data_IF_047325259092
#
_entry.id   IF_047325259092
#
_cell.length_a   1.000
_cell.length_b   1.000
_cell.length_c   1.000
_cell.angle_alpha   90.00
_cell.angle_beta   90.00
_cell.angle_gamma   90.00
#
_symmetry.space_group_name_H-M   'P 1'
#
loop_
_entity.id
_entity.type
_entity.pdbx_description
1 polymer ?
#
# COMPACT_ATOMS: atom_id res chain seq x y z
N UNK A 1 0.19 -4.92 -10.28
CA UNK A 1 1.01 -4.86 -8.63
C UNK A 1 1.85 -5.96 -8.80
N UNK A 2 2.84 -5.86 -7.82
CA UNK A 2 3.95 -6.95 -7.78
C UNK A 2 3.92 -7.65 -6.41
N UNK A 3 4.07 -8.80 -6.45
CA UNK A 3 3.75 -9.84 -5.06
C UNK A 3 4.43 -9.22 -4.06
N UNK A 4 5.49 -8.48 -4.08
CA UNK A 4 6.37 -7.80 -2.88
C UNK A 4 5.41 -6.30 -2.39
N UNK A 5 4.79 -6.19 -3.63
CA UNK A 5 3.90 -4.78 -3.13
C UNK A 5 3.05 -5.45 -2.22
N UNK A 6 2.57 -6.05 -3.24
CA UNK A 6 0.89 -6.61 -1.90
C UNK A 6 1.94 -7.12 -0.77
N UNK A 7 2.78 -7.81 -0.42
CA UNK A 7 2.84 -8.40 0.65
C UNK A 7 3.43 -6.97 2.05
N UNK A 8 3.78 -5.84 1.29
CA UNK A 8 4.03 -4.33 2.12
C UNK A 8 2.73 -3.96 2.47
N UNK A 9 2.07 -4.21 1.59
CA UNK A 9 0.02 -3.59 1.87
C UNK A 9 -0.61 -4.54 2.85
N UNK A 10 -0.41 -5.57 2.98
CA UNK A 10 -0.77 -6.64 4.13
C UNK A 10 0.04 -6.70 5.15
N UNK A 11 0.87 -6.04 5.21
CA UNK A 11 1.74 -5.87 6.55
C UNK A 11 1.33 -4.87 6.90
N UNK A 12 1.27 -3.81 6.60
CA UNK A 12 0.71 -2.42 7.05
C UNK A 12 -0.71 -2.85 7.67
N UNK A 13 -1.53 -3.53 6.88
CA UNK A 13 -2.98 -3.87 6.82
C UNK A 13 -3.04 -4.34 8.51
N UNK A 14 -2.31 -5.11 8.68
CA UNK A 14 -1.72 -6.20 9.76
C UNK A 14 -1.50 -5.12 10.85
N UNK A 15 -1.18 -3.97 10.75
CA UNK A 15 -0.41 -3.22 11.72
C UNK A 15 -1.80 -2.74 12.82
N UNK A 16 -3.34 -2.51 11.35
CA UNK A 16 -4.53 -1.85 11.79
C UNK A 16 -3.68 -0.28 12.30
N UNK A 17 -2.46 0.40 11.71
CA UNK A 17 -2.45 1.69 12.31
C UNK A 17 -3.27 2.68 11.92
N UNK A 18 -3.81 2.37 10.49
CA UNK A 18 -4.03 3.74 9.47
C UNK A 18 -5.04 2.86 8.54
N UNK A 19 -6.15 3.70 8.32
CA UNK A 19 -6.98 3.35 7.57
C UNK A 19 -6.42 3.35 5.78
N UNK A 20 -6.71 2.12 5.15
CA UNK A 20 -5.52 1.76 4.24
C UNK A 20 -6.41 2.47 2.92
N UNK A 21 -7.16 3.41 3.29
CA UNK A 21 -7.59 4.53 2.00
C UNK A 21 -7.30 5.85 2.45
N UNK A 22 -6.22 6.16 3.40
CA UNK A 22 -5.44 7.39 3.80
C UNK A 22 -3.96 7.01 3.23
N UNK A 23 -4.24 7.04 1.89
CA UNK A 23 -2.66 6.82 1.09
C UNK A 23 -1.54 7.60 1.25
N UNK A 24 -1.75 8.88 1.93
CA UNK A 24 -0.75 9.57 2.76
C UNK A 24 -0.10 8.92 3.70
N UNK A 25 -1.11 8.53 4.46
CA UNK A 25 -0.80 7.80 5.78
C UNK A 25 0.36 7.01 5.39
N UNK A 26 -0.65 5.83 4.79
CA UNK A 26 0.00 4.35 4.20
C UNK A 26 1.85 5.02 3.80
N UNK A 27 1.93 5.97 3.10
CA UNK A 27 3.07 6.43 2.02
C UNK A 27 4.16 6.88 3.38
N UNK A 28 3.84 7.79 4.51
CA UNK A 28 4.36 7.23 5.53
C UNK A 28 4.99 6.26 6.23
N UNK A 29 4.08 5.65 6.54
CA UNK A 29 4.08 4.30 7.23
C UNK A 29 4.96 3.71 6.17
N UNK A 30 4.79 3.13 4.90
CA UNK A 30 5.82 3.05 3.84
C UNK A 30 7.48 3.38 3.63
N UNK A 31 7.32 4.53 3.89
CA UNK A 31 8.60 5.13 4.06
C UNK A 31 9.28 4.75 5.51
N UNK A 32 8.84 4.90 6.87
CA UNK A 32 8.81 4.36 7.94
C UNK A 32 9.51 2.70 8.00
N UNK A 33 9.03 1.90 7.62
CA UNK A 33 9.17 0.50 7.68
C UNK A 33 10.21 0.40 6.08
N UNK A 34 10.74 1.02 5.44
CA UNK A 34 11.94 1.28 4.44
C UNK A 34 11.17 0.43 3.56
N UNK A 35 10.13 0.28 2.84
CA UNK A 35 9.19 0.09 2.05
C UNK A 35 9.08 0.80 0.67
N UNK A 36 10.18 0.90 0.28
CA UNK A 36 10.65 2.36 -1.04
C UNK A 36 9.67 1.81 -2.18
N UNK A 37 9.74 0.36 -2.72
CA UNK A 37 9.23 -0.15 -3.53
C UNK A 37 7.21 0.09 -3.77
N UNK A 38 6.80 0.26 -2.27
CA UNK A 38 5.33 0.57 -1.97
C UNK A 38 5.21 2.36 -1.86
N UNK A 39 6.38 2.60 -1.46
CA UNK A 39 6.41 4.24 -1.47
C UNK A 39 6.35 4.62 -2.98
N UNK A 40 6.98 4.35 -3.42
CA UNK A 40 7.70 4.87 -5.21
C UNK A 40 6.03 4.55 -6.14
N UNK A 41 5.43 3.27 -5.62
CA UNK A 41 4.33 2.59 -6.19
C UNK A 41 3.27 3.85 -6.24
N UNK A 42 2.95 4.02 -4.55
CA UNK A 42 1.55 4.68 -4.12
C UNK A 42 1.59 6.04 -4.93
N UNK A 43 2.80 6.66 -5.61
CA UNK A 43 3.42 7.98 -6.25
C UNK A 43 2.26 8.03 -7.55
N UNK A 44 2.08 6.53 -8.40
CA UNK A 44 1.97 6.79 -9.30
C UNK A 44 0.96 5.57 -9.83
N UNK A 45 0.49 4.96 -8.63
CA UNK A 45 -0.91 4.14 -8.68
C UNK A 45 -2.09 3.57 -7.97
N UNK A 46 -2.11 5.05 -7.11
CA UNK A 46 -3.02 5.49 -6.44
C UNK A 46 -4.38 4.43 -6.96
N UNK A 47 -4.87 5.06 -7.83
CA UNK A 47 -5.91 3.89 -8.31
C UNK A 47 -5.81 2.57 -8.47
N UNK A 48 -4.73 2.06 -8.83
CA UNK A 48 -4.70 0.42 -8.78
C UNK A 48 -4.73 0.09 -7.15
N UNK A 49 -4.41 0.74 -6.65
CA UNK A 49 -4.00 0.82 -5.10
C UNK A 49 -5.59 0.50 -4.48
N UNK A 50 -5.87 1.86 -4.60
CA UNK A 50 -7.30 2.01 -4.28
C UNK A 50 -8.61 0.52 -4.50
N UNK A 51 -7.78 0.13 -6.13
CA UNK A 51 -9.18 -0.80 -6.29
C UNK A 51 -8.58 -2.16 -5.64
N UNK A 52 -7.11 -2.52 -5.75
CA UNK A 52 -6.94 -3.37 -4.69
C UNK A 52 -7.26 -4.11 -3.04
N UNK A 53 -7.30 -2.20 -2.49
CA UNK A 53 -7.85 -2.67 -1.04
C UNK A 53 -9.65 -2.58 -1.15
N UNK A 54 -10.58 -2.14 -2.29
CA UNK A 54 -11.66 -2.44 -2.40
C UNK A 54 -12.09 -3.82 -2.49
N UNK A 55 -11.19 -4.69 -3.52
CA UNK A 55 -11.64 -5.72 -4.46
C UNK A 55 -11.26 -7.18 -4.05
N UNK A 56 -9.94 -6.82 -3.47
CA UNK A 56 -8.52 -7.74 -3.35
C UNK A 56 -8.30 -8.27 -4.32
N UNK A 57 -8.36 -7.72 -5.86
CA UNK A 57 -8.10 -8.23 -7.35
C UNK A 57 -6.72 -7.28 -7.53
N UNK A 58 -6.19 -8.62 -8.12
CA UNK A 58 -4.37 -7.72 -8.77
C UNK A 58 -4.83 -7.80 -10.48
N UNK A 59 -5.66 -6.98 -10.56
CA UNK A 59 -5.10 -6.07 -12.14
C UNK A 59 -3.34 -5.75 -12.54
#
# INVERSE_FOLDING_TARGET
MNKKIMEQILAIRDTGETNMFDVRKVQEIAMREGYDELFVYLTDNIGAYTRFILTGEEK
#
